data_IF_805248658492
#
_entry.id   IF_805248658492
#
_cell.length_a   1.000
_cell.length_b   1.000
_cell.length_c   1.000
_cell.angle_alpha   90.00
_cell.angle_beta   90.00
_cell.angle_gamma   90.00
#
_symmetry.space_group_name_H-M   'P 1'
#
loop_
_entity.id
_entity.type
_entity.pdbx_description
1 polymer ?
#
# COMPACT_ATOMS: atom_id res chain seq x y z
N UNK A 1 14.79 -4.48 -3.27
CA UNK A 1 14.57 -5.18 -3.80
C UNK A 1 14.29 -6.49 -3.50
N UNK A 2 12.88 -6.44 -3.68
CA UNK A 2 11.80 -7.82 -3.37
C UNK A 2 12.15 -9.28 -3.38
N UNK A 3 12.85 -10.10 -3.44
CA UNK A 3 13.30 -11.49 -3.99
C UNK A 3 12.27 -12.52 -5.09
N UNK A 4 11.83 -11.47 -5.24
CA UNK A 4 10.58 -12.28 -7.24
C UNK A 4 11.42 -11.79 -8.13
N UNK A 5 12.02 -13.23 -8.81
CA UNK A 5 12.81 -13.24 -9.86
C UNK A 5 12.06 -12.90 -11.16
N UNK A 6 12.62 -12.70 -12.16
CA UNK A 6 11.65 -11.98 -13.16
C UNK A 6 11.11 -13.13 -13.85
N UNK A 7 11.41 -14.72 -13.77
CA UNK A 7 10.97 -15.41 -14.17
C UNK A 7 9.68 -15.94 -13.45
N UNK A 8 9.58 -15.74 -11.63
CA UNK A 8 8.34 -15.81 -11.24
C UNK A 8 6.96 -14.99 -11.96
N UNK A 9 7.76 -13.55 -12.13
CA UNK A 9 6.52 -12.98 -12.19
C UNK A 9 6.06 -12.80 -13.69
N UNK A 10 6.97 -13.76 -14.96
CA UNK A 10 6.63 -13.95 -16.40
C UNK A 10 5.65 -15.68 -16.59
N UNK A 11 5.75 -16.32 -15.22
CA UNK A 11 5.09 -17.37 -14.98
C UNK A 11 3.99 -17.67 -14.12
N UNK A 12 3.59 -16.93 -13.19
CA UNK A 12 2.53 -16.54 -12.35
C UNK A 12 2.11 -15.04 -12.19
N UNK A 13 2.78 -14.32 -12.60
CA UNK A 13 2.34 -12.42 -12.81
C UNK A 13 1.03 -12.55 -13.05
N UNK A 14 -0.56 -12.53 -12.72
CA UNK A 14 -1.92 -11.84 -13.60
C UNK A 14 -1.39 -10.24 -14.02
N UNK A 15 -1.53 -10.20 -15.65
CA UNK A 15 -1.32 -8.80 -16.15
C UNK A 15 -1.98 -8.01 -15.72
N UNK A 16 -1.56 -6.51 -15.99
CA UNK A 16 -1.94 -5.06 -15.35
C UNK A 16 -3.65 -4.96 -14.85
N UNK A 17 -3.91 -5.19 -16.26
CA UNK A 17 -5.53 -5.01 -16.41
C UNK A 17 -6.00 -6.02 -15.47
N UNK A 18 -5.78 -7.59 -15.47
CA UNK A 18 -6.41 -8.30 -14.13
C UNK A 18 -6.22 -7.78 -13.14
N UNK A 19 -5.23 -7.16 -12.43
CA UNK A 19 -4.96 -6.61 -11.08
C UNK A 19 -5.76 -5.82 -11.07
N UNK A 20 -5.53 -4.54 -11.85
CA UNK A 20 -6.42 -3.20 -11.73
C UNK A 20 -7.78 -3.79 -11.40
N UNK A 21 -8.32 -4.63 -12.12
CA UNK A 21 -9.99 -4.95 -12.39
C UNK A 21 -10.30 -5.30 -11.03
N UNK A 22 -8.89 -6.94 -10.37
CA UNK A 22 -9.55 -7.07 -9.10
C UNK A 22 -9.59 -5.92 -8.02
N UNK A 23 -8.38 -4.60 -7.87
CA UNK A 23 -8.71 -3.94 -7.14
C UNK A 23 -9.39 -2.90 -7.18
N UNK A 24 -9.81 -2.89 -8.42
CA UNK A 24 -11.08 -1.74 -8.24
C UNK A 24 -12.46 -2.46 -7.54
N UNK A 25 -12.71 -4.00 -8.21
CA UNK A 25 -13.85 -4.61 -7.67
C UNK A 25 -14.10 -5.02 -5.75
N UNK A 26 -12.62 -5.73 -5.84
CA UNK A 26 -12.38 -5.47 -4.10
C UNK A 26 -12.29 -4.12 -3.01
N UNK A 27 -11.94 -3.11 -3.47
CA UNK A 27 -11.40 -1.98 -2.94
C UNK A 27 -12.44 -0.67 -3.42
N UNK A 28 -13.43 -0.44 -3.95
CA UNK A 28 -14.54 0.09 -4.69
C UNK A 28 -14.76 0.69 -3.58
N UNK A 29 -14.70 2.33 -3.68
CA UNK A 29 -15.35 3.46 -2.91
C UNK A 29 -14.70 3.43 -1.63
N UNK A 30 -13.09 2.45 -1.40
CA UNK A 30 -12.55 2.93 -0.28
C UNK A 30 -11.69 3.84 -0.13
N UNK A 31 -11.28 4.58 1.16
CA UNK A 31 -10.14 5.10 1.77
C UNK A 31 -9.25 4.42 2.04
N UNK A 32 -8.24 4.20 1.66
CA UNK A 32 -6.80 3.10 1.94
C UNK A 32 -5.47 3.83 2.36
N UNK A 33 -5.20 3.82 3.60
CA UNK A 33 -3.78 4.13 4.09
C UNK A 33 -2.73 3.47 2.84
N UNK A 34 -1.67 4.07 3.19
CA UNK A 34 -0.36 4.24 2.64
C UNK A 34 0.88 4.74 4.17
N UNK A 35 1.92 3.86 3.65
CA UNK A 35 2.85 4.41 4.50
C UNK A 35 4.03 4.55 3.92
N UNK A 36 4.10 4.29 2.89
CA UNK A 36 5.31 4.37 1.51
C UNK A 36 4.45 5.62 0.30
N UNK A 37 5.16 7.11 0.32
CA UNK A 37 5.09 7.39 -1.06
C UNK A 37 5.02 6.92 -2.22
N UNK A 38 6.10 5.97 -2.27
CA UNK A 38 6.26 5.14 -3.68
C UNK A 38 4.74 4.29 -3.87
N UNK A 39 3.91 3.97 -3.22
CA UNK A 39 3.18 3.30 -3.08
C UNK A 39 1.66 3.88 -4.36
N UNK A 40 1.64 5.04 -4.20
CA UNK A 40 1.21 6.06 -5.07
C UNK A 40 1.43 6.44 -6.84
N UNK A 41 2.94 6.36 -6.40
CA UNK A 41 3.59 5.85 -8.35
C UNK A 41 3.35 4.58 -8.39
N UNK A 42 3.03 3.73 -8.35
CA UNK A 42 3.15 2.15 -8.86
C UNK A 42 1.93 1.80 -8.91
N UNK A 43 1.31 2.35 -8.27
CA UNK A 43 -0.53 2.30 -8.52
C UNK A 43 -0.59 3.63 -9.62
N UNK A 44 -0.63 4.54 -9.79
CA UNK A 44 -0.64 5.28 -11.08
C UNK A 44 -0.46 4.63 -12.27
N UNK A 45 1.05 4.32 -12.23
CA UNK A 45 1.71 3.52 -12.91
C UNK A 45 1.34 1.89 -13.44
N UNK A 46 0.92 1.21 -12.25
CA UNK A 46 -0.57 -0.17 -12.93
C UNK A 46 -1.50 0.23 -13.44
N UNK A 47 -2.44 1.17 -13.08
CA UNK A 47 -3.95 2.40 -13.35
C UNK A 47 -3.54 2.63 -15.21
N UNK A 48 -2.36 3.01 -15.45
CA UNK A 48 -2.23 3.38 -16.73
C UNK A 48 -1.54 2.41 -17.72
N UNK A 49 -1.07 1.07 -17.17
CA UNK A 49 -0.32 0.69 -18.08
C UNK A 49 -1.65 -0.59 -17.90
N UNK A 50 -3.12 -0.42 -17.25
CA UNK A 50 -4.11 -1.04 -17.53
C UNK A 50 -5.28 -0.45 -18.39
N UNK A 51 -5.02 0.77 -18.96
CA UNK A 51 -5.97 1.74 -19.34
C UNK A 51 -7.06 1.85 -19.07
N UNK A 52 -7.19 2.41 -16.77
CA UNK A 52 -8.24 2.03 -16.26
C UNK A 52 -7.97 2.97 -15.22
N UNK A 53 -9.30 3.52 -14.74
CA UNK A 53 -9.23 4.26 -13.97
C UNK A 53 -9.70 3.61 -12.12
N UNK A 54 -9.07 3.80 -11.23
CA UNK A 54 -8.72 3.41 -9.90
C UNK A 54 -10.42 4.10 -9.14
N UNK A 55 -11.08 3.57 -8.77
CA UNK A 55 -12.31 2.96 -7.97
C UNK A 55 -12.37 3.49 -6.61
N UNK A 56 -11.34 3.71 -5.82
CA UNK A 56 -10.82 4.24 -4.71
C UNK A 56 -9.99 4.93 -4.74
N UNK A 57 -9.60 5.09 -3.50
CA UNK A 57 -8.82 6.44 -3.16
C UNK A 57 -7.45 5.50 -2.09
N UNK A 58 -5.97 5.79 -2.58
CA UNK A 58 -4.86 6.05 -1.69
C UNK A 58 -4.65 7.20 -1.01
N UNK A 59 -4.03 7.46 0.70
CA UNK A 59 -3.60 8.45 0.68
C UNK A 59 -2.92 8.18 1.65
N UNK A 60 -1.89 8.99 1.93
CA UNK A 60 -0.52 9.09 2.86
C UNK A 60 -1.41 9.04 4.61
N UNK A 61 -0.79 8.33 5.60
CA UNK A 61 -0.65 8.66 6.90
C UNK A 61 -1.51 9.87 7.39
N UNK A 62 -0.48 10.79 7.28
CA UNK A 62 -0.97 12.12 7.47
C UNK A 62 -2.23 12.71 7.13
N UNK A 63 -2.90 11.91 6.12
CA UNK A 63 -4.41 13.17 5.88
C UNK A 63 -5.15 12.47 6.84
N UNK A 64 -5.41 10.98 7.53
CA UNK A 64 -5.91 10.31 8.61
C UNK A 64 -5.89 11.24 10.03
N UNK A 65 -4.49 10.99 10.12
CA UNK A 65 -4.05 11.39 11.43
C UNK A 65 -3.24 12.94 11.79
N UNK A 66 -2.96 13.61 10.66
CA UNK A 66 -2.25 14.57 10.56
C UNK A 66 -0.54 14.71 10.67
N UNK A 67 -0.41 15.53 10.40
CA UNK A 67 1.43 15.54 10.10
C UNK A 67 2.53 14.77 11.64
N UNK A 68 1.88 15.49 12.41
CA UNK A 68 2.79 14.93 13.50
C UNK A 68 2.04 14.00 14.55
N UNK A 69 1.02 13.33 14.33
CA UNK A 69 0.63 12.04 15.24
C UNK A 69 1.27 10.93 13.90
N UNK A 70 1.49 11.32 13.03
CA UNK A 70 2.00 10.77 11.31
C UNK A 70 3.69 10.26 11.57
N UNK A 71 4.40 11.60 11.88
CA UNK A 71 5.77 11.25 12.24
C UNK A 71 6.00 10.68 13.41
N UNK A 72 4.94 10.64 15.28
CA UNK A 72 5.61 9.80 15.75
C UNK A 72 4.94 8.62 15.92
N UNK A 73 4.06 7.88 14.96
CA UNK A 73 3.66 6.59 14.64
C UNK A 73 4.68 5.92 13.37
N UNK A 74 5.11 6.71 12.77
CA UNK A 74 6.72 6.29 12.02
C UNK A 74 7.87 6.09 12.35
N UNK A 75 7.61 7.07 13.20
CA UNK A 75 9.11 5.96 14.58
C UNK A 75 9.24 5.16 15.74
N UNK A 76 7.60 4.42 15.53
CA UNK A 76 7.17 3.57 16.42
C UNK A 76 7.53 2.13 15.21
N UNK A 77 7.44 2.10 13.80
CA UNK A 77 7.32 1.38 13.05
C UNK A 77 9.16 0.36 13.35
N UNK A 78 9.25 -1.12 13.64
CA UNK A 78 10.45 -1.30 13.19
C UNK A 78 10.95 -1.18 11.78
N UNK A 79 12.71 -1.50 12.28
CA UNK A 79 13.51 -0.80 10.99
C UNK A 79 13.77 -2.04 10.48
N UNK A 80 13.12 -3.44 10.37
CA UNK A 80 13.57 -4.49 10.20
C UNK A 80 12.62 -4.52 8.46
N UNK A 81 13.57 -4.48 7.93
CA UNK A 81 12.95 -4.51 6.43
C UNK A 81 13.16 -6.59 5.89
N UNK A 82 11.90 -7.06 6.45
CA UNK A 82 11.25 -7.99 6.15
C UNK A 82 10.35 -7.67 4.65
N UNK A 83 10.31 -7.15 3.57
CA UNK A 83 9.31 -6.03 3.21
C UNK A 83 8.49 -7.11 2.58
N UNK A 84 7.20 -7.36 3.00
CA UNK A 84 6.24 -8.06 2.69
C UNK A 84 5.49 -7.19 2.36
N UNK A 85 4.48 -6.61 1.57
CA UNK A 85 3.62 -5.77 2.10
C UNK A 85 2.43 -6.06 2.69
N UNK A 86 1.72 -7.34 3.13
CA UNK A 86 0.98 -7.66 4.03
C UNK A 86 2.07 -7.41 5.55
N UNK A 87 2.78 -7.74 5.74
CA UNK A 87 3.64 -7.25 6.86
C UNK A 87 3.94 -5.88 7.02
N UNK A 88 4.43 -5.23 6.03
CA UNK A 88 4.35 -3.49 6.06
C UNK A 88 2.50 -3.07 6.67
N UNK A 89 1.87 -3.71 5.80
CA UNK A 89 0.68 -3.05 6.20
C UNK A 89 -0.57 -3.20 7.57
N UNK A 90 0.17 -4.24 8.25
CA UNK A 90 0.01 -4.92 9.46
C UNK A 90 0.88 -4.34 10.37
N UNK A 91 1.87 -3.91 9.80
CA UNK A 91 3.00 -3.06 11.36
C UNK A 91 2.26 -1.98 11.30
N UNK A 92 2.17 -0.94 10.19
CA UNK A 92 1.21 -0.03 10.13
C UNK A 92 0.18 0.20 11.11
N UNK A 93 -0.87 -0.95 10.74
CA UNK A 93 -2.38 -1.21 11.62
C UNK A 93 -1.89 -1.24 13.18
N UNK A 94 -1.12 -1.79 13.39
CA UNK A 94 -0.82 -2.48 14.80
C UNK A 94 -0.03 -0.85 15.26
N UNK A 95 0.49 -0.36 14.73
CA UNK A 95 1.14 1.20 15.29
C UNK A 95 0.21 2.01 15.63
N UNK A 96 -0.73 2.06 14.48
CA UNK A 96 -2.16 2.88 14.77
C UNK A 96 -2.81 2.70 15.89
N UNK A 97 -3.19 1.21 16.26
CA UNK A 97 -3.72 1.17 17.38
C UNK A 97 -3.19 1.66 18.84
N UNK A 98 -1.74 1.54 18.74
CA UNK A 98 -1.03 1.17 19.84
C UNK A 98 -0.83 2.88 20.32
N UNK A 99 -1.06 3.99 19.06
CA UNK A 99 -0.88 4.85 19.45
C UNK A 99 -2.40 5.68 20.25
N UNK A 100 -3.72 5.07 19.63
CA UNK A 100 -4.64 4.92 19.96
C UNK A 100 -4.82 5.18 21.66
N UNK A 101 -4.67 4.20 22.05
CA UNK A 101 -4.59 3.11 22.70
C UNK A 101 -4.17 3.87 24.41
N UNK A 102 -2.90 4.97 24.34
CA UNK A 102 -2.42 5.30 24.82
C UNK A 102 -3.03 6.73 25.22
#
# INVERSE_FOLDING_TARGET
MHGLSQDELHQEGDTPVVVARKMNKLLSGQLLCSDSPQDGFWLDTLYEAADLMPTFELKPLEVFVGREAASDIYRLLPTIKQHRALNDATALMNACNAFFES
#
